data_IF_104058298826
#
_entry.id   IF_104058298826
#
_cell.length_a   1.000
_cell.length_b   1.000
_cell.length_c   1.000
_cell.angle_alpha   90.00
_cell.angle_beta   90.00
_cell.angle_gamma   90.00
#
_symmetry.space_group_name_H-M   'P 1'
#
loop_
_entity.id
_entity.type
_entity.pdbx_description
1 polymer ?
#
# COMPACT_ATOMS: atom_id res chain seq x y z
N UNK A 1 16.65 1.25 -11.44
CA UNK A 1 15.26 2.03 -11.83
C UNK A 1 13.74 1.53 -11.26
N UNK A 2 13.30 1.43 -9.87
CA UNK A 2 12.29 0.60 -10.16
C UNK A 2 10.95 1.66 -10.09
N UNK A 3 10.07 1.19 -10.90
CA UNK A 3 8.39 1.92 -11.55
C UNK A 3 7.97 1.97 -10.05
N UNK A 4 8.34 2.77 -9.24
CA UNK A 4 7.32 2.56 -7.73
C UNK A 4 6.29 3.40 -8.20
N UNK A 5 5.30 2.69 -8.07
CA UNK A 5 3.64 3.47 -8.15
C UNK A 5 3.64 4.33 -6.96
N UNK A 6 3.73 5.47 -6.89
CA UNK A 6 3.32 6.86 -6.47
C UNK A 6 2.62 6.55 -5.21
N UNK A 7 3.02 5.72 -4.46
CA UNK A 7 2.17 5.25 -2.73
C UNK A 7 3.13 4.63 -1.44
N UNK A 8 3.65 5.09 -1.31
CA UNK A 8 4.52 4.74 0.37
C UNK A 8 4.62 5.88 0.73
N UNK A 9 4.13 5.97 1.95
CA UNK A 9 4.40 6.49 3.11
C UNK A 9 5.15 8.45 2.82
N UNK A 10 4.19 9.45 2.63
CA UNK A 10 4.53 10.76 3.33
C UNK A 10 5.12 11.03 2.32
N UNK A 11 6.14 10.78 1.34
CA UNK A 11 6.57 11.31 0.02
C UNK A 11 5.89 11.26 -1.36
N UNK A 12 5.46 12.77 -1.16
CA UNK A 12 4.93 12.95 -2.54
C UNK A 12 5.65 13.03 -3.93
N UNK A 13 5.97 12.05 -4.51
CA UNK A 13 6.83 11.86 -5.69
C UNK A 13 6.18 13.09 -6.73
N UNK A 14 6.92 14.08 -6.75
CA UNK A 14 6.95 15.28 -7.49
C UNK A 14 6.26 14.89 -9.06
N UNK A 15 5.37 15.54 -9.23
CA UNK A 15 4.34 15.32 -10.87
C UNK A 15 5.60 14.91 -11.90
N UNK A 16 6.89 15.90 -11.85
CA UNK A 16 7.58 16.29 -12.72
C UNK A 16 8.30 14.79 -13.13
N UNK A 17 8.62 14.28 -11.81
CA UNK A 17 9.48 12.72 -11.94
C UNK A 17 8.70 11.78 -12.11
N UNK A 18 7.37 11.69 -12.34
CA UNK A 18 6.33 10.70 -13.15
C UNK A 18 5.96 10.88 -14.47
N UNK A 19 6.33 11.76 -15.12
CA UNK A 19 6.30 12.28 -16.42
C UNK A 19 7.84 11.46 -17.04
N UNK A 20 8.91 11.84 -16.62
CA UNK A 20 10.22 11.24 -17.01
C UNK A 20 10.22 9.58 -17.19
N UNK A 21 9.22 8.77 -16.27
CA UNK A 21 8.84 7.80 -16.59
C UNK A 21 8.08 6.92 -17.64
N UNK A 22 7.16 8.18 -18.20
CA UNK A 22 7.07 7.48 -19.55
C UNK A 22 7.41 7.31 -20.61
N UNK A 23 8.60 6.70 -20.74
CA UNK A 23 9.53 6.69 -21.72
C UNK A 23 10.46 5.25 -21.91
N UNK A 24 10.53 4.51 -20.67
CA UNK A 24 11.63 3.41 -20.51
C UNK A 24 10.55 2.26 -20.80
N UNK A 25 11.42 1.19 -21.03
CA UNK A 25 10.96 -0.09 -20.81
C UNK A 25 11.12 -0.79 -19.53
N UNK A 26 9.99 -1.36 -19.26
CA UNK A 26 9.19 -1.75 -17.94
C UNK A 26 9.04 -3.08 -17.72
N UNK A 27 10.12 -3.62 -16.53
CA UNK A 27 9.88 -4.52 -15.39
C UNK A 27 8.70 -4.87 -14.43
N UNK A 28 7.84 -5.54 -14.85
CA UNK A 28 6.79 -5.38 -13.75
C UNK A 28 6.61 -6.72 -12.60
N UNK A 29 6.80 -5.93 -11.50
CA UNK A 29 6.89 -7.04 -10.35
C UNK A 29 5.74 -7.24 -9.66
N UNK A 30 5.03 -8.85 -9.70
CA UNK A 30 3.98 -9.11 -9.21
C UNK A 30 4.47 -9.47 -7.47
N UNK A 31 3.42 -9.37 -6.70
CA UNK A 31 3.34 -9.61 -5.24
C UNK A 31 2.37 -10.30 -4.84
N UNK A 32 2.16 -11.12 -4.07
CA UNK A 32 1.22 -11.38 -4.08
C UNK A 32 -0.09 -10.87 -2.96
N UNK A 33 -1.62 -11.45 -3.13
CA UNK A 33 -2.39 -10.19 -2.79
C UNK A 33 -2.25 -10.57 -0.90
N UNK A 34 -1.72 -11.72 -0.42
CA UNK A 34 -1.16 -11.60 1.05
C UNK A 34 0.33 -11.25 1.28
N UNK A 35 1.00 -11.28 0.57
CA UNK A 35 2.40 -10.90 1.00
C UNK A 35 1.96 -9.13 1.12
N UNK A 36 1.16 -8.37 0.27
CA UNK A 36 0.88 -7.15 -0.12
C UNK A 36 -0.30 -6.77 1.37
N UNK A 37 -0.78 -7.51 1.44
CA UNK A 37 -1.95 -7.31 2.70
C UNK A 37 -0.68 -7.25 4.14
N UNK A 38 -0.01 -8.19 4.45
CA UNK A 38 1.06 -8.45 5.46
C UNK A 38 1.97 -7.01 5.68
N UNK A 39 2.52 -6.76 4.65
CA UNK A 39 3.50 -5.82 4.29
C UNK A 39 2.56 -4.65 4.87
N UNK A 40 1.77 -4.30 4.48
CA UNK A 40 0.84 -3.25 4.80
C UNK A 40 0.09 -3.38 5.96
N UNK A 41 0.39 -4.30 6.68
CA UNK A 41 0.03 -4.22 8.33
C UNK A 41 1.13 -4.19 9.17
N UNK A 42 2.65 -4.99 8.44
CA UNK A 42 3.76 -4.51 9.27
C UNK A 42 3.57 -2.99 9.20
N UNK A 43 3.98 -1.99 8.15
CA UNK A 43 4.38 -0.73 7.70
C UNK A 43 3.77 -0.20 8.56
N UNK A 44 1.56 0.11 8.02
CA UNK A 44 1.36 1.04 8.49
C UNK A 44 0.11 0.94 9.86
N UNK A 45 0.35 -0.47 10.07
CA UNK A 45 -0.53 -0.58 11.54
C UNK A 45 0.93 -0.65 12.54
N UNK A 46 1.46 -1.79 12.46
CA UNK A 46 3.06 -2.61 13.28
C UNK A 46 3.76 -1.11 13.88
N UNK A 47 4.71 -1.17 12.76
CA UNK A 47 5.90 -0.08 12.61
C UNK A 47 5.18 1.48 12.56
N UNK A 48 4.42 1.97 12.13
CA UNK A 48 3.53 3.29 12.32
C UNK A 48 3.37 3.22 14.06
N UNK A 49 2.27 2.37 14.66
CA UNK A 49 2.30 2.74 15.92
C UNK A 49 3.28 2.72 16.91
N UNK A 50 4.44 1.46 16.64
CA UNK A 50 5.29 1.82 17.39
C UNK A 50 5.94 3.28 17.48
N UNK A 51 6.18 4.00 16.11
CA UNK A 51 6.63 5.07 16.16
C UNK A 51 6.32 6.35 17.00
N UNK A 52 4.76 6.24 16.67
CA UNK A 52 4.06 7.03 17.85
C UNK A 52 4.11 6.74 18.90
N UNK A 53 4.19 5.42 19.64
CA UNK A 53 4.33 5.97 21.05
C UNK A 53 5.61 5.92 21.63
N UNK A 54 6.81 5.25 20.49
CA UNK A 54 7.81 6.09 20.80
C UNK A 54 8.17 7.56 20.92
N UNK A 55 7.86 8.20 20.38
CA UNK A 55 7.69 9.63 20.00
C UNK A 55 7.03 10.07 21.02
N UNK A 56 5.84 9.85 21.55
CA UNK A 56 4.43 10.55 22.39
C UNK A 56 4.06 10.39 23.18
N UNK A 57 4.52 9.08 23.53
CA UNK A 57 4.21 8.15 24.90
C UNK A 57 3.14 7.38 24.32
N UNK A 58 2.81 6.28 25.10
CA UNK A 58 2.26 5.10 24.95
C UNK A 58 0.63 5.90 24.59
N UNK A 59 -0.11 6.23 26.27
CA UNK A 59 -1.52 6.38 25.76
C UNK A 59 -1.81 7.38 25.17
N UNK A 60 -1.21 9.08 24.58
CA UNK A 60 -0.79 9.83 23.68
C UNK A 60 -1.04 8.87 22.32
N UNK A 61 0.47 8.35 21.96
CA UNK A 61 0.86 7.82 20.54
C UNK A 61 -0.63 7.36 19.92
N UNK A 62 -1.00 6.11 20.56
CA UNK A 62 -1.86 5.42 19.97
C UNK A 62 -3.11 5.83 19.77
N UNK A 63 -3.44 7.14 20.42
CA UNK A 63 -4.24 7.87 20.10
C UNK A 63 -4.23 8.92 18.84
N UNK A 64 -2.90 9.35 18.80
CA UNK A 64 -2.91 10.06 17.44
C UNK A 64 -2.40 8.91 16.57
N UNK A 65 -2.17 7.73 16.91
CA UNK A 65 -1.87 6.32 15.57
C UNK A 65 -3.26 6.06 14.94
N UNK A 66 -3.96 6.60 15.91
CA UNK A 66 -5.60 6.01 15.08
C UNK A 66 -6.59 6.93 14.48
N UNK A 67 -6.64 8.32 15.33
CA UNK A 67 -6.67 9.28 14.03
C UNK A 67 -5.88 9.34 13.01
N UNK A 68 -4.49 9.08 12.82
CA UNK A 68 -3.92 9.37 11.57
C UNK A 68 -4.59 8.49 10.74
N UNK A 69 -4.57 7.18 10.93
CA UNK A 69 -5.44 6.02 9.92
C UNK A 69 -6.83 6.03 10.05
N UNK A 70 -7.64 7.01 10.66
CA UNK A 70 -8.74 7.01 10.30
C UNK A 70 -9.00 8.17 9.27
N UNK A 71 -8.13 9.55 9.31
CA UNK A 71 -8.07 9.94 8.78
C UNK A 71 -7.44 9.74 6.97
N UNK A 72 -6.52 9.23 6.92
CA UNK A 72 -6.24 8.50 5.74
C UNK A 72 -7.19 7.73 5.02
N UNK A 73 -7.73 6.53 5.71
CA UNK A 73 -8.97 6.29 4.94
C UNK A 73 -10.28 7.80 4.86
N UNK A 74 -10.44 8.20 5.28
CA UNK A 74 -11.64 9.76 5.29
C UNK A 74 -10.97 10.37 3.99
N UNK A 75 -10.05 9.91 3.90
CA UNK A 75 -9.48 10.82 2.34
C UNK A 75 -9.70 10.97 1.20
N UNK A 76 -9.65 9.23 1.03
CA UNK A 76 -10.31 8.58 0.04
C UNK A 76 -11.40 8.28 -0.30
N UNK A 77 -12.20 8.86 0.54
CA UNK A 77 -13.80 8.49 0.45
C UNK A 77 -14.79 8.73 -0.58
N UNK A 78 -14.60 9.82 -1.32
CA UNK A 78 -14.57 10.26 -2.11
C UNK A 78 -14.90 9.88 -3.60
N UNK A 79 -13.89 8.88 -3.59
CA UNK A 79 -13.44 7.75 -4.52
C UNK A 79 -13.47 6.59 -4.69
N UNK A 80 -13.67 5.95 -3.00
CA UNK A 80 -14.42 4.60 -2.63
C UNK A 80 -15.50 4.26 -2.97
N UNK A 81 -16.18 5.75 -2.69
CA UNK A 81 -17.97 5.50 -2.50
C UNK A 81 -18.63 6.03 -0.88
N UNK A 82 -19.47 5.97 -0.65
CA UNK A 82 -20.18 5.97 0.51
C UNK A 82 -20.13 4.80 1.22
N UNK A 83 -20.80 3.97 0.47
CA UNK A 83 -21.22 2.70 1.14
C UNK A 83 -19.75 1.89 1.31
N UNK A 84 -18.81 1.60 0.41
CA UNK A 84 -17.31 0.88 0.80
C UNK A 84 -16.79 1.90 2.00
N UNK A 85 -16.79 2.48 2.15
CA UNK A 85 -16.37 3.88 2.89
C UNK A 85 -16.85 3.29 4.09
N UNK A 86 -18.00 3.79 4.48
CA UNK A 86 -18.54 3.35 5.75
C UNK A 86 -18.30 2.02 6.27
N UNK A 87 -18.28 0.69 5.30
CA UNK A 87 -17.97 -0.71 5.78
C UNK A 87 -16.06 -0.53 6.23
N UNK A 88 -15.68 -0.19 5.57
CA UNK A 88 -13.85 -0.24 5.68
C UNK A 88 -13.84 0.76 6.62
N UNK A 89 -14.73 1.34 7.26
CA UNK A 89 -14.28 2.64 8.54
C UNK A 89 -14.71 1.97 9.90
N UNK A 90 -15.63 0.55 9.71
CA UNK A 90 -16.30 0.04 10.66
C UNK A 90 -15.17 -0.72 10.92
N UNK A 91 -14.47 -1.79 10.18
CA UNK A 91 -13.75 -2.44 10.30
C UNK A 91 -12.25 -2.32 10.83
N UNK A 92 -12.35 -0.87 10.41
CA UNK A 92 -10.94 -0.11 11.11
C UNK A 92 -10.93 0.42 12.43
N UNK A 93 -12.35 0.74 12.72
CA UNK A 93 -12.68 1.26 14.00
C UNK A 93 -12.58 0.31 15.00
N UNK A 94 -13.20 -1.01 14.44
CA UNK A 94 -13.23 -2.30 15.49
C UNK A 94 -12.23 -2.99 15.39
N UNK A 95 -11.26 -3.12 14.48
CA UNK A 95 -9.34 -3.07 14.75
C UNK A 95 -8.52 -2.34 15.57
N UNK A 96 -9.30 -1.05 15.57
CA UNK A 96 -8.33 -0.33 16.13
C UNK A 96 -9.03 -0.58 17.82
N UNK A 97 -10.03 -0.76 18.05
CA UNK A 97 -10.60 -1.25 19.68
C UNK A 97 -9.44 -2.00 19.66
N UNK A 98 -9.57 -3.36 19.35
CA UNK A 98 -9.52 -4.97 19.38
C UNK A 98 -7.80 -4.48 19.58
N UNK A 99 -6.81 -3.69 18.86
CA UNK A 99 -5.57 -3.49 19.24
C UNK A 99 -5.24 -2.76 20.50
N UNK A 100 -6.05 -1.88 20.65
CA UNK A 100 -5.72 -0.63 22.26
C UNK A 100 -6.39 -2.14 23.16
N UNK A 101 -7.34 -2.49 23.32
CA UNK A 101 -7.67 -4.35 24.47
C UNK A 101 -6.81 -5.04 24.31
N UNK A 102 -5.80 -5.55 23.35
CA UNK A 102 -5.05 -6.85 23.92
C UNK A 102 -3.82 -6.53 23.00
N UNK A 103 -3.60 -5.51 22.33
CA UNK A 103 -2.22 -5.81 21.34
C UNK A 103 -2.61 -6.74 19.99
N UNK A 104 -3.41 -7.29 20.01
CA UNK A 104 -3.53 -7.87 18.39
C UNK A 104 -4.15 -7.32 17.20
N UNK A 105 -3.54 -7.34 16.27
CA UNK A 105 -3.77 -6.45 14.98
C UNK A 105 -4.37 -7.17 13.74
N UNK A 106 -4.42 -8.25 14.65
CA UNK A 106 -5.10 -9.46 13.00
C UNK A 106 -6.47 -8.72 12.62
N UNK A 107 -7.03 -8.10 12.94
CA UNK A 107 -8.74 -7.36 12.51
C UNK A 107 -7.99 -6.39 11.61
N UNK A 108 -7.42 -6.09 11.42
CA UNK A 108 -6.91 -4.75 10.99
C UNK A 108 -6.66 -5.21 9.20
N UNK A 109 -6.07 -6.89 8.97
CA UNK A 109 -6.50 -7.47 7.83
C UNK A 109 -7.64 -6.90 6.63
N UNK A 110 -9.04 -7.06 7.51
CA UNK A 110 -9.99 -7.35 6.55
C UNK A 110 -10.07 -5.70 6.18
N UNK A 111 -10.06 -4.48 6.57
CA UNK A 111 -10.17 -3.19 6.25
C UNK A 111 -9.06 -3.27 5.13
N UNK A 112 -7.48 -3.83 4.93
CA UNK A 112 -6.76 -4.07 4.66
C UNK A 112 -7.40 -4.50 3.35
N UNK A 113 -7.41 -6.11 3.54
CA UNK A 113 -7.67 -6.71 2.24
C UNK A 113 -8.96 -5.93 1.38
N UNK A 114 -9.93 -5.25 1.66
CA UNK A 114 -11.05 -4.62 1.04
C UNK A 114 -10.65 -3.23 0.52
N UNK A 115 -9.60 -2.82 1.52
CA UNK A 115 -8.75 -1.62 0.67
C UNK A 115 -7.93 -1.84 -0.64
N UNK A 116 -7.67 -3.02 -0.87
CA UNK A 116 -6.54 -2.88 -1.83
C UNK A 116 -7.42 -4.16 -2.95
N UNK A 117 -8.01 -5.03 -2.27
CA UNK A 117 -9.11 -5.39 -3.60
C UNK A 117 -9.94 -4.71 -4.18
N UNK A 118 -10.79 -3.63 -3.56
CA UNK A 118 -11.93 -2.48 -4.26
C UNK A 118 -11.55 -1.52 -4.23
N UNK A 119 -10.13 -0.96 -4.33
CA UNK A 119 -9.93 0.41 -4.91
C UNK A 119 -8.46 0.84 -5.37
N UNK A 120 -7.58 -0.45 -4.83
CA UNK A 120 -6.20 -0.53 -5.98
C UNK A 120 -6.00 -1.22 -6.62
N UNK A 121 -6.32 -2.39 -6.54
CA UNK A 121 -6.21 -3.92 -7.50
C UNK A 121 -6.93 -3.32 -8.83
N UNK A 122 -8.23 -2.62 -8.88
CA UNK A 122 -9.06 -2.26 -10.00
C UNK A 122 -8.49 -1.06 -10.85
N UNK A 123 -7.69 0.20 -9.93
CA UNK A 123 -6.62 0.77 -10.68
C UNK A 123 -5.26 0.34 -11.29
N UNK A 124 -4.74 -0.50 -10.44
CA UNK A 124 -3.58 -1.09 -11.32
C UNK A 124 -3.75 -1.97 -12.19
N UNK A 125 -5.08 -2.82 -12.30
CA UNK A 125 -4.93 -3.35 -13.30
C UNK A 125 -5.62 -2.83 -14.35
N UNK A 126 -6.15 -1.46 -14.65
CA UNK A 126 -6.23 -0.21 -15.95
C UNK A 126 -4.78 0.14 -15.72
N UNK A 127 -3.89 0.52 -15.10
CA UNK A 127 -2.49 1.17 -15.47
C UNK A 127 -2.07 0.21 -16.22
N UNK A 128 -2.06 -1.12 -15.83
CA UNK A 128 -1.22 -2.05 -16.54
C UNK A 128 -2.29 -2.52 -17.86
N UNK A 129 -2.98 -2.32 -18.08
CA UNK A 129 -4.22 -2.58 -19.05
C UNK A 129 -3.58 -1.13 -20.82
N UNK A 130 -3.43 -0.52 -19.91
CA UNK A 130 -2.56 0.64 -20.53
C UNK A 130 -1.42 0.79 -20.89
N UNK A 131 -0.60 0.21 -19.85
CA UNK A 131 1.14 0.18 -20.13
C UNK A 131 1.41 -1.04 -20.79
N UNK A 132 0.47 -1.85 -20.96
CA UNK A 132 0.94 -3.25 -21.66
C UNK A 132 1.78 -3.34 -22.83
N UNK A 133 1.84 -2.37 -23.65
CA UNK A 133 2.79 -1.90 -24.74
C UNK A 133 4.02 -1.74 -24.14
N UNK A 134 4.53 -1.60 -23.09
CA UNK A 134 5.99 -1.39 -22.20
C UNK A 134 6.26 -2.26 -22.00
N UNK A 135 5.82 -3.17 -21.15
CA UNK A 135 5.70 -4.40 -20.19
C UNK A 135 6.96 -5.10 -21.43
N UNK A 136 8.00 -5.12 -20.46
CA UNK A 136 9.13 -6.42 -21.87
C UNK A 136 9.09 -8.05 -20.88
N UNK A 137 8.98 -7.55 -19.28
CA UNK A 137 8.83 -8.76 -18.41
C UNK A 137 7.73 -8.47 -17.32
N UNK A 138 7.32 -9.62 -16.99
CA UNK A 138 6.08 -9.41 -15.57
C UNK A 138 6.74 -10.49 -14.90
N UNK A 139 7.00 -10.55 -13.10
CA UNK A 139 7.10 -12.04 -12.60
C UNK A 139 7.43 -11.45 -11.17
N UNK A 140 7.31 -12.39 -10.12
CA UNK A 140 7.28 -12.37 -9.01
C UNK A 140 8.88 -11.80 -9.06
N UNK A 141 9.84 -11.43 -7.80
CA UNK A 141 10.67 -10.85 -7.42
C UNK A 141 12.15 -11.87 -7.72
N UNK A 142 11.89 -13.22 -7.34
CA UNK A 142 12.74 -14.11 -7.89
C UNK A 142 12.87 -14.30 -9.16
N UNK A 143 12.11 -14.11 -10.39
CA UNK A 143 11.55 -13.87 -11.50
C UNK A 143 12.35 -12.93 -12.00
N UNK A 144 11.68 -11.38 -11.73
CA UNK A 144 12.38 -10.16 -12.10
C UNK A 144 14.16 -9.98 -12.14
N UNK A 145 14.25 -10.28 -10.70
CA UNK A 145 15.81 -10.60 -10.39
C UNK A 145 16.45 -11.45 -11.40
N UNK A 146 16.16 -12.47 -11.40
CA UNK A 146 16.64 -13.34 -12.50
C UNK A 146 16.42 -12.47 -14.10
N UNK A 147 15.69 -12.23 -14.73
CA UNK A 147 15.49 -11.26 -16.09
C UNK A 147 16.91 -10.06 -15.81
N UNK A 148 16.69 -9.41 -14.32
CA UNK A 148 17.73 -8.37 -14.75
C UNK A 148 19.00 -8.52 -14.79
N UNK A 149 19.40 -9.71 -14.02
CA UNK A 149 20.98 -10.33 -14.26
C UNK A 149 21.26 -11.30 -15.69
N UNK A 150 20.18 -11.63 -16.50
CA UNK A 150 20.83 -12.21 -17.41
C UNK A 150 20.39 -11.11 -18.81
N UNK A 151 19.71 -9.89 -18.43
CA UNK A 151 19.76 -9.01 -19.22
C UNK A 151 20.91 -7.79 -19.05
N UNK A 152 21.55 -7.67 -17.60
CA UNK A 152 22.81 -6.64 -17.51
C UNK A 152 23.96 -7.91 -18.25
N UNK A 153 24.27 -9.25 -18.30
CA UNK A 153 25.13 -9.86 -18.82
C UNK A 153 25.03 -10.03 -20.68
N UNK A 154 23.78 -9.39 -21.14
CA UNK A 154 24.29 -9.54 -22.59
C UNK A 154 23.93 -7.63 -23.23
N UNK A 155 24.58 -6.87 -22.34
CA UNK A 155 25.09 -5.70 -22.87
C UNK A 155 26.49 -5.37 -22.72
#
# INVERSE_FOLDING_TARGET
MEDESRLVGSCNVPLELHQAMQGCPMVWLEDSFEHRVERILADYVVNLCAEFISVKGEELGFGLFADRLLQSLNNIHKRLGGERHQRLLALLQTALEEQQRSGAVELHRGWIEGLLGEYYDPMYAYQREHKAARIEFAGNQFEVSGYLSERSSRR
#
